data_IF_301409340989
#
_entry.id   IF_301409340989
#
_cell.length_a   1.000
_cell.length_b   1.000
_cell.length_c   1.000
_cell.angle_alpha   90.00
_cell.angle_beta   90.00
_cell.angle_gamma   90.00
#
_symmetry.space_group_name_H-M   'P 1'
#
loop_
_entity.id
_entity.type
_entity.pdbx_description
1 polymer ?
#
# COMPACT_ATOMS: atom_id res chain seq x y z
N UNK A 1 0.27 58.04 58.70
CA UNK A 1 1.45 57.42 57.78
C UNK A 1 0.64 56.26 57.25
N UNK A 2 0.85 55.80 56.09
CA UNK A 2 0.57 55.16 55.08
C UNK A 2 -1.01 55.27 54.32
N UNK A 3 -1.14 55.27 53.11
CA UNK A 3 -0.33 54.64 52.10
C UNK A 3 -0.99 54.68 50.76
N UNK A 4 -0.68 55.41 49.51
CA UNK A 4 -1.07 56.53 48.05
C UNK A 4 -1.31 55.22 47.50
N UNK A 5 -2.44 54.68 47.48
CA UNK A 5 -2.87 53.45 46.50
C UNK A 5 -2.67 54.06 45.13
N UNK A 6 -1.64 53.67 44.64
CA UNK A 6 -1.38 54.61 42.68
C UNK A 6 -2.71 53.47 41.82
N UNK A 7 -3.75 54.02 41.19
CA UNK A 7 -4.71 53.73 40.42
C UNK A 7 -4.12 53.29 39.24
N UNK A 8 -3.69 51.61 38.74
CA UNK A 8 -3.51 51.86 37.81
C UNK A 8 -4.56 51.76 36.50
N UNK A 9 -4.40 52.85 35.85
CA UNK A 9 -5.50 53.34 34.99
C UNK A 9 -5.74 52.17 33.82
N UNK A 10 -6.53 51.15 33.97
CA UNK A 10 -6.94 49.96 33.10
C UNK A 10 -7.42 50.46 31.63
N UNK A 11 -6.31 51.15 30.75
CA UNK A 11 -6.55 51.22 29.18
C UNK A 11 -7.82 50.36 28.78
N UNK A 12 -9.00 51.12 28.84
CA UNK A 12 -10.00 49.91 27.94
C UNK A 12 -9.53 50.12 26.54
N UNK A 13 -9.56 49.06 26.11
CA UNK A 13 -9.50 48.73 24.42
C UNK A 13 -10.55 49.32 23.71
N UNK A 14 -10.26 50.05 22.73
CA UNK A 14 -11.71 50.02 22.47
C UNK A 14 -12.34 49.16 21.15
N UNK A 15 -13.17 49.27 21.64
CA UNK A 15 -14.55 48.27 21.03
C UNK A 15 -14.47 47.42 19.83
N UNK A 16 -14.00 48.47 18.63
CA UNK A 16 -13.68 48.14 17.27
C UNK A 16 -12.73 47.25 16.95
N UNK A 17 -11.58 47.53 18.11
CA UNK A 17 -10.29 46.67 17.91
C UNK A 17 -10.67 45.12 18.14
N UNK A 18 -11.88 45.10 19.45
CA UNK A 18 -11.44 43.57 19.49
C UNK A 18 -12.37 43.12 18.59
N UNK A 19 -13.66 43.66 17.96
CA UNK A 19 -14.51 43.02 17.30
C UNK A 19 -13.95 42.58 15.66
N UNK A 20 -11.97 43.29 15.07
CA UNK A 20 -11.44 43.20 14.07
C UNK A 20 -10.81 42.18 14.65
N UNK A 21 -10.17 41.83 15.52
CA UNK A 21 -9.45 40.20 16.58
C UNK A 21 -10.20 39.16 16.48
N UNK A 22 -11.58 39.46 16.48
CA UNK A 22 -12.35 38.05 16.87
C UNK A 22 -12.97 37.76 15.11
N UNK A 23 -13.07 38.75 14.07
CA UNK A 23 -13.00 38.63 12.95
C UNK A 23 -11.86 37.93 11.90
N UNK A 24 -10.40 37.79 12.76
CA UNK A 24 -9.22 37.56 11.93
C UNK A 24 -8.98 36.57 12.62
N UNK A 25 -9.85 35.94 13.64
CA UNK A 25 -9.36 34.53 14.51
C UNK A 25 -10.55 33.57 13.80
N UNK A 26 -12.04 33.87 13.77
CA UNK A 26 -12.12 32.94 12.49
C UNK A 26 -12.24 33.43 10.79
N UNK A 27 -11.71 34.15 10.50
CA UNK A 27 -10.97 33.65 9.25
C UNK A 27 -10.05 33.14 9.09
N UNK A 28 -8.64 32.99 10.00
CA UNK A 28 -7.39 32.62 10.83
C UNK A 28 -7.97 30.62 10.80
N UNK A 29 -9.36 30.53 11.38
CA UNK A 29 -9.78 28.84 12.12
C UNK A 29 -10.26 28.30 10.88
N UNK A 30 -10.81 29.21 9.81
CA UNK A 30 -11.63 28.54 8.66
C UNK A 30 -11.10 27.18 7.58
N UNK A 31 -9.63 27.49 7.76
CA UNK A 31 -8.94 26.55 7.13
C UNK A 31 -8.53 25.11 7.35
N UNK A 32 -9.28 24.74 9.06
CA UNK A 32 -9.19 23.26 9.30
C UNK A 32 -9.97 22.38 8.78
N UNK A 33 -10.67 22.44 7.76
CA UNK A 33 -11.18 21.07 6.78
C UNK A 33 -10.40 20.88 5.74
N UNK A 34 -9.26 20.55 5.44
CA UNK A 34 -8.12 20.03 3.97
C UNK A 34 -9.49 18.46 4.04
N UNK A 35 -10.02 18.67 3.08
CA UNK A 35 -10.66 17.19 2.19
C UNK A 35 -9.30 16.46 1.90
N UNK A 36 -9.06 15.22 2.36
CA UNK A 36 -7.98 14.47 1.37
C UNK A 36 -8.74 13.86 0.39
N UNK A 37 -7.67 13.83 -0.48
CA UNK A 37 -7.74 13.00 -1.95
C UNK A 37 -7.77 11.67 -1.50
N UNK A 38 -8.54 10.98 -1.33
CA UNK A 38 -8.53 9.31 -1.38
C UNK A 38 -8.41 9.11 -2.69
N UNK A 39 -9.28 9.73 -3.96
CA UNK A 39 -8.98 9.35 -5.05
C UNK A 39 -7.15 9.31 -5.35
N UNK A 40 -6.37 10.06 -5.14
CA UNK A 40 -4.75 10.56 -5.64
C UNK A 40 -4.05 9.03 -4.38
N UNK A 41 -4.92 8.94 -3.41
CA UNK A 41 -4.38 7.83 -2.48
C UNK A 41 -4.00 6.73 -3.02
N UNK A 42 -5.66 6.26 -3.62
CA UNK A 42 -5.82 5.44 -4.04
C UNK A 42 -5.05 4.66 -5.61
N UNK A 43 -4.95 5.83 -6.10
CA UNK A 43 -4.16 5.94 -7.42
C UNK A 43 -2.55 5.64 -7.57
N UNK A 44 -2.37 5.95 -6.31
CA UNK A 44 -0.54 5.74 -5.61
C UNK A 44 -0.66 4.54 -5.15
N UNK A 45 -1.51 4.12 -4.28
CA UNK A 45 -1.76 2.72 -4.01
C UNK A 45 -1.78 1.72 -5.03
N UNK A 46 -2.59 1.65 -5.87
CA UNK A 46 -2.14 0.73 -6.98
C UNK A 46 -0.90 0.72 -7.80
N UNK A 47 0.03 2.12 -7.81
CA UNK A 47 0.63 2.56 -8.68
C UNK A 47 1.94 1.19 -8.07
N UNK A 48 2.10 1.46 -6.23
CA UNK A 48 2.85 1.06 -5.52
C UNK A 48 2.39 -0.83 -5.61
N UNK A 49 1.27 -1.98 -5.94
CA UNK A 49 1.74 -2.47 -6.25
C UNK A 49 1.97 -2.82 -7.78
N UNK A 50 2.16 -1.60 -8.61
CA UNK A 50 2.60 -2.23 -10.24
C UNK A 50 4.49 -1.71 -9.83
N UNK A 51 4.89 -1.07 -9.10
CA UNK A 51 6.11 -0.80 -8.43
C UNK A 51 6.64 -2.69 -7.86
N UNK A 52 5.96 -3.33 -7.28
CA UNK A 52 6.41 -4.30 -6.48
C UNK A 52 6.07 -5.94 -7.82
N UNK A 53 5.93 -5.16 -8.47
CA UNK A 53 5.96 -6.71 -9.59
C UNK A 53 7.24 -7.34 -9.74
N UNK A 54 7.63 -8.42 -10.19
CA UNK A 54 8.59 -9.49 -10.53
C UNK A 54 8.47 -9.84 -11.94
N UNK A 55 9.17 -10.61 -12.58
CA UNK A 55 9.48 -11.04 -13.80
C UNK A 55 9.55 -10.15 -15.27
N UNK A 56 8.82 -10.54 -16.07
CA UNK A 56 8.85 -9.82 -17.35
C UNK A 56 7.52 -8.73 -17.20
N UNK A 57 8.05 -7.65 -16.97
CA UNK A 57 7.28 -6.49 -17.09
C UNK A 57 6.17 -6.00 -18.45
N UNK A 58 4.89 -5.48 -18.18
CA UNK A 58 4.56 -5.66 -19.61
C UNK A 58 5.03 -4.19 -20.28
N UNK A 59 5.02 -3.68 -22.03
CA UNK A 59 5.82 -2.63 -22.41
C UNK A 59 4.47 -0.92 -22.33
N UNK A 60 3.86 -1.25 -21.78
CA UNK A 60 2.47 -0.44 -21.41
C UNK A 60 3.11 0.21 -19.57
N UNK A 61 4.10 -0.31 -18.68
CA UNK A 61 3.74 0.03 -17.65
C UNK A 61 4.76 1.23 -17.31
N UNK A 62 3.57 1.56 -16.04
CA UNK A 62 3.53 2.98 -15.56
C UNK A 62 5.21 3.43 -14.71
N UNK A 63 5.74 2.52 -14.02
CA UNK A 63 6.95 2.52 -13.36
C UNK A 63 7.97 2.76 -13.91
N UNK A 64 8.91 3.66 -14.69
CA UNK A 64 10.01 3.63 -15.67
C UNK A 64 11.29 3.59 -14.85
N UNK A 65 11.01 3.76 -13.71
CA UNK A 65 12.62 3.25 -13.15
C UNK A 65 12.76 1.58 -12.72
N UNK A 66 11.70 0.51 -13.09
CA UNK A 66 11.71 -1.07 -12.95
C UNK A 66 12.07 -1.25 -14.09
N UNK A 67 13.02 -2.63 -14.32
CA UNK A 67 12.91 -3.45 -15.32
C UNK A 67 12.16 -5.09 -14.88
N UNK A 68 12.32 -6.01 -16.14
CA UNK A 68 12.36 -7.50 -15.67
C UNK A 68 13.63 -7.48 -14.83
N UNK A 69 12.78 -8.57 -13.73
CA UNK A 69 13.61 -8.97 -12.61
C UNK A 69 12.89 -10.66 -12.57
N UNK A 70 13.78 -11.42 -11.42
CA UNK A 70 13.14 -12.91 -11.16
C UNK A 70 13.61 -13.93 -12.51
N UNK A 71 13.63 -13.04 -14.06
CA UNK A 71 12.98 -14.39 -15.29
C UNK A 71 13.58 -15.67 -15.09
N UNK A 72 14.49 -15.97 -13.91
CA UNK A 72 14.65 -17.74 -14.01
C UNK A 72 13.78 -18.15 -12.70
N UNK A 73 12.82 -17.64 -12.03
CA UNK A 73 12.56 -17.51 -11.16
C UNK A 73 11.30 -18.85 -11.47
N UNK A 74 11.70 -20.17 -10.75
CA UNK A 74 10.88 -21.14 -11.16
C UNK A 74 11.44 -22.25 -12.16
N UNK A 75 12.16 -21.94 -13.15
CA UNK A 75 12.19 -22.91 -14.34
C UNK A 75 13.58 -23.81 -13.69
N UNK A 76 14.33 -23.40 -12.66
CA UNK A 76 15.18 -24.43 -11.72
C UNK A 76 14.23 -24.69 -10.95
N UNK A 77 14.25 -25.40 -10.06
CA UNK A 77 13.20 -25.48 -8.81
C UNK A 77 13.71 -24.25 -7.63
N UNK A 78 13.15 -22.76 -8.16
CA UNK A 78 13.85 -21.77 -7.02
C UNK A 78 12.90 -20.19 -7.85
N UNK A 79 12.46 -19.62 -6.29
CA UNK A 79 12.52 -18.83 -6.09
C UNK A 79 12.41 -17.82 -4.76
N UNK A 80 13.33 -17.77 -4.34
CA UNK A 80 14.34 -16.65 -3.23
C UNK A 80 14.41 -17.48 -2.18
N UNK A 81 15.28 -17.65 -1.27
CA UNK A 81 15.68 -17.83 -0.07
C UNK A 81 15.90 -16.19 1.01
N UNK A 82 15.26 -16.00 2.10
CA UNK A 82 14.88 -15.05 2.77
C UNK A 82 16.46 -14.39 3.64
N UNK A 83 17.55 -15.58 3.99
CA UNK A 83 19.01 -14.90 4.12
C UNK A 83 19.96 -14.14 3.05
N UNK A 84 19.93 -15.03 2.00
CA UNK A 84 20.96 -14.75 1.11
C UNK A 84 20.00 -13.50 -0.06
N UNK A 85 18.77 -13.22 0.33
CA UNK A 85 18.32 -12.41 -0.62
C UNK A 85 18.27 -10.52 0.57
N UNK A 86 18.50 -11.00 1.44
CA UNK A 86 18.75 -9.66 2.73
C UNK A 86 19.84 -9.12 2.72
N UNK A 87 21.08 -9.85 2.72
CA UNK A 87 22.43 -10.06 2.91
C UNK A 87 22.58 -8.71 1.51
N UNK A 88 21.75 -8.33 0.48
CA UNK A 88 22.42 -7.86 -0.31
C UNK A 88 21.89 -7.13 -0.99
N UNK A 89 22.13 -5.51 -0.83
CA UNK A 89 21.20 -4.08 -1.09
C UNK A 89 21.97 -4.24 -2.57
N UNK A 90 20.60 -4.49 -2.90
CA UNK A 90 21.15 -4.16 -5.13
C UNK A 90 19.60 -4.04 -5.91
N UNK A 91 19.92 -3.65 -7.00
CA UNK A 91 18.42 -3.29 -7.67
C UNK A 91 17.54 -4.88 -7.90
N UNK A 92 16.67 -4.96 -7.99
CA UNK A 92 16.08 -6.78 -8.22
C UNK A 92 16.43 -6.90 -9.33
N UNK A 93 16.87 -6.30 -10.67
CA UNK A 93 17.15 -6.19 -12.29
C UNK A 93 18.64 -6.60 -12.13
N UNK A 94 19.30 -6.35 -11.07
CA UNK A 94 21.02 -7.32 -11.18
C UNK A 94 20.73 -8.04 -10.09
N UNK A 95 20.27 -8.80 -9.39
CA UNK A 95 20.40 -9.69 -8.67
C UNK A 95 21.14 -11.27 -9.03
N UNK A 96 21.90 -11.53 -8.60
CA UNK A 96 22.73 -12.59 -9.27
C UNK A 96 22.76 -14.19 -8.04
N UNK A 97 22.08 -13.67 -6.72
CA UNK A 97 21.71 -14.65 -6.21
C UNK A 97 20.66 -16.06 -6.40
N UNK A 98 21.21 -16.95 -5.86
CA UNK A 98 20.43 -18.22 -6.46
C UNK A 98 18.83 -17.95 -5.10
N UNK A 99 18.09 -18.46 -5.71
CA UNK A 99 16.11 -17.80 -5.21
C UNK A 99 15.64 -19.13 -5.20
N UNK A 100 15.88 -19.91 -4.23
CA UNK A 100 15.38 -21.30 -4.23
C UNK A 100 13.31 -21.71 -3.93
N UNK A 101 12.64 -22.11 -4.61
CA UNK A 101 11.47 -22.55 -4.92
C UNK A 101 10.85 -23.33 -3.85
N UNK A 102 10.23 -23.18 -2.86
CA UNK A 102 9.63 -24.04 -1.80
C UNK A 102 8.34 -24.09 -2.38
N UNK A 103 7.65 -25.42 -2.31
CA UNK A 103 6.37 -26.06 -2.71
C UNK A 103 5.91 -26.35 -1.16
N UNK A 104 4.88 -26.67 -1.33
CA UNK A 104 4.24 -27.22 0.04
C UNK A 104 3.63 -28.62 -0.94
N UNK A 105 3.30 -29.61 -0.15
CA UNK A 105 3.11 -31.27 -0.46
C UNK A 105 2.50 -31.90 0.35
N UNK A 106 2.05 -32.93 0.19
CA UNK A 106 0.76 -33.95 1.42
C UNK A 106 2.45 -34.26 2.34
N UNK A 107 3.52 -34.41 2.04
CA UNK A 107 4.50 -34.50 3.08
C UNK A 107 4.96 -33.47 4.05
N UNK A 108 4.52 -32.01 3.43
CA UNK A 108 5.17 -30.84 3.83
C UNK A 108 3.96 -29.82 3.74
N UNK A 109 2.88 -30.12 4.66
CA UNK A 109 1.23 -29.48 4.44
C UNK A 109 1.23 -27.76 5.17
N UNK A 110 0.56 -26.83 4.45
CA UNK A 110 0.41 -25.71 4.51
C UNK A 110 -1.02 -25.16 4.31
N UNK A 111 -1.82 -25.50 5.34
CA UNK A 111 -3.06 -25.28 5.21
C UNK A 111 -3.80 -23.56 5.02
N UNK A 112 -2.58 -22.89 5.91
CA UNK A 112 -2.97 -21.68 5.67
C UNK A 112 -2.99 -20.97 4.78
N UNK A 113 -1.25 -21.12 3.79
CA UNK A 113 -0.90 -20.59 2.43
C UNK A 113 -1.70 -21.03 1.68
N UNK A 114 -2.23 -22.56 1.61
CA UNK A 114 -3.18 -22.70 1.06
C UNK A 114 -4.98 -22.54 0.67
N UNK A 115 -5.18 -21.80 2.17
CA UNK A 115 -6.33 -21.58 2.14
C UNK A 115 -6.55 -20.40 1.98
N UNK A 116 -5.35 -18.81 2.13
CA UNK A 116 -5.24 -17.82 1.82
C UNK A 116 -5.28 -17.29 0.37
N UNK A 117 -4.55 -18.29 -0.30
CA UNK A 117 -4.30 -18.39 -2.05
C UNK A 117 -5.91 -18.82 -2.90
N UNK A 118 -6.45 -20.13 -2.00
CA UNK A 118 -7.48 -20.31 -2.88
C UNK A 118 -8.45 -18.77 -2.85
N UNK A 119 -8.11 -18.33 -1.20
CA UNK A 119 -9.16 -17.28 -1.10
C UNK A 119 -9.46 -16.40 -1.67
N UNK A 120 -7.75 -15.93 -2.52
CA UNK A 120 -7.41 -14.75 -3.06
C UNK A 120 -7.88 -14.99 -4.82
N UNK A 121 -7.34 -16.42 -5.13
CA UNK A 121 -8.34 -16.76 -6.91
C UNK A 121 -10.27 -16.64 -6.62
N UNK A 122 -10.57 -17.34 -5.87
CA UNK A 122 -11.68 -17.27 -5.67
C UNK A 122 -12.42 -15.90 -5.41
N UNK A 123 -12.16 -15.26 -4.65
CA UNK A 123 -12.32 -13.18 -4.43
C UNK A 123 -11.97 -12.80 -6.14
N UNK A 124 -10.80 -12.96 -7.01
CA UNK A 124 -10.68 -12.32 -7.98
C UNK A 124 -11.51 -12.90 -8.89
N UNK A 125 -11.90 -14.31 -9.29
CA UNK A 125 -12.84 -14.69 -9.56
C UNK A 125 -14.09 -14.06 -10.44
N UNK A 126 -14.34 -13.54 -8.96
CA UNK A 126 -15.55 -12.61 -8.93
C UNK A 126 -15.49 -11.14 -9.57
N UNK A 127 -14.57 -10.79 -9.08
CA UNK A 127 -14.12 -9.48 -10.15
C UNK A 127 -14.30 -9.77 -11.46
N UNK A 128 -13.63 -10.99 -11.97
CA UNK A 128 -13.46 -11.20 -13.40
C UNK A 128 -14.80 -11.66 -14.35
N UNK A 129 -15.52 -12.38 -13.30
CA UNK A 129 -17.17 -12.92 -13.69
C UNK A 129 -17.30 -12.07 -14.78
N UNK A 130 -17.69 -10.62 -15.53
CA UNK A 130 -18.23 -10.10 -16.14
C UNK A 130 -17.19 -9.46 -17.27
N UNK A 131 -16.15 -10.06 -17.10
CA UNK A 131 -14.85 -8.87 -18.23
C UNK A 131 -14.82 -9.93 -18.80
N UNK A 132 -14.03 -10.84 -18.30
CA UNK A 132 -13.78 -12.29 -18.67
C UNK A 132 -13.86 -13.43 -17.88
N UNK A 133 -14.85 -14.22 -17.77
CA UNK A 133 -15.96 -15.31 -17.53
C UNK A 133 -14.99 -16.51 -17.87
N UNK A 134 -13.93 -16.54 -18.94
CA UNK A 134 -13.22 -17.90 -19.15
C UNK A 134 -11.87 -17.48 -17.85
N UNK A 135 -11.62 -16.39 -17.58
CA UNK A 135 -10.25 -16.39 -16.74
C UNK A 135 -10.76 -16.51 -15.17
N UNK A 136 -11.85 -15.94 -15.30
CA UNK A 136 -13.05 -16.45 -13.94
C UNK A 136 -13.17 -17.57 -13.45
N UNK A 137 -13.30 -18.70 -14.16
CA UNK A 137 -13.74 -20.04 -14.46
C UNK A 137 -11.97 -20.66 -14.02
N UNK A 138 -11.58 -20.10 -14.78
CA UNK A 138 -9.99 -21.00 -14.29
C UNK A 138 -9.64 -20.66 -12.97
N UNK A 139 -9.84 -19.72 -12.34
CA UNK A 139 -9.36 -18.83 -10.82
C UNK A 139 -9.95 -19.80 -10.07
N UNK A 140 -11.50 -19.86 -10.51
CA UNK A 140 -12.46 -20.98 -9.42
C UNK A 140 -11.77 -22.19 -9.72
N UNK A 141 -11.52 -22.89 -10.75
CA UNK A 141 -11.27 -24.00 -10.52
C UNK A 141 -9.82 -24.35 -10.11
N UNK A 142 -8.49 -23.58 -10.12
CA UNK A 142 -7.71 -23.51 -9.01
C UNK A 142 -7.95 -23.03 -7.70
N UNK A 143 -8.96 -22.25 -7.33
CA UNK A 143 -8.87 -22.00 -6.39
C UNK A 143 -9.57 -23.66 -5.08
N UNK A 144 -10.33 -24.50 -5.94
CA UNK A 144 -10.97 -25.25 -5.55
C UNK A 144 -10.07 -26.65 -5.20
N UNK A 145 -8.90 -26.52 -6.18
CA UNK A 145 -7.90 -27.68 -6.34
C UNK A 145 -6.93 -27.22 -5.48
N UNK A 146 -6.45 -25.49 -4.82
CA UNK A 146 -5.31 -25.41 -3.73
C UNK A 146 -6.11 -25.22 -2.44
N UNK A 147 -7.39 -25.61 -2.29
CA UNK A 147 -8.09 -25.40 -1.16
C UNK A 147 -8.05 -26.92 -0.69
N UNK A 148 -8.60 -28.03 -1.14
CA UNK A 148 -8.10 -29.11 -1.41
C UNK A 148 -6.80 -30.50 -1.04
N UNK A 149 -5.61 -29.28 -1.32
CA UNK A 149 -4.20 -30.02 -1.62
C UNK A 149 -3.64 -29.37 -0.05
N UNK A 150 -4.52 -28.44 0.74
CA UNK A 150 -4.05 -27.61 1.94
C UNK A 150 -3.97 -28.73 3.04
#
# INVERSE_FOLDING_TARGET
>A
MEEGRKQCRVVKLPTTLQDLSALILILTILPLCQSFDYGEALSKSLLYFESQRSGRLPYNQRVTWRHHSGLFDGLEQEVGDGDTDHYCWQRPEDMTTSRRAYKIDENHPGSDLAGETSAAMAAASIVYKKINPHYSHLLLDHAQQVSQSG
#
